data_IF_693543328230
#
_entry.id   IF_693543328230
#
_cell.length_a   1.000
_cell.length_b   1.000
_cell.length_c   1.000
_cell.angle_alpha   90.00
_cell.angle_beta   90.00
_cell.angle_gamma   90.00
#
_symmetry.space_group_name_H-M   'P 1'
#
loop_
_entity.id
_entity.type
_entity.pdbx_description
1 polymer ?
#
# COMPACT_ATOMS: atom_id res chain seq x y z
N UNK A 1 -15.51 -69.56 -29.27
CA UNK A 1 -14.84 -68.33 -29.37
C UNK A 1 -14.33 -67.35 -29.08
N UNK A 2 -15.83 -66.74 -28.12
CA UNK A 2 -15.71 -65.90 -27.30
C UNK A 2 -14.23 -65.46 -26.26
N UNK A 3 -13.29 -66.98 -26.11
CA UNK A 3 -12.57 -66.50 -25.19
C UNK A 3 -11.43 -66.29 -25.69
N UNK A 4 -11.03 -66.60 -27.22
CA UNK A 4 -10.01 -66.13 -27.87
C UNK A 4 -10.22 -64.79 -27.92
N UNK A 5 -11.30 -64.28 -28.14
CA UNK A 5 -11.29 -62.82 -28.42
C UNK A 5 -11.11 -61.60 -27.40
N UNK A 6 -11.45 -62.33 -25.92
CA UNK A 6 -11.12 -61.65 -24.77
C UNK A 6 -9.56 -61.46 -24.41
N UNK A 7 -8.98 -62.72 -24.84
CA UNK A 7 -7.46 -63.01 -24.69
C UNK A 7 -6.82 -62.08 -25.98
N UNK A 8 -7.40 -62.15 -27.09
CA UNK A 8 -6.61 -60.95 -28.29
C UNK A 8 -6.95 -59.37 -27.71
N UNK A 9 -8.19 -59.30 -27.23
CA UNK A 9 -7.88 -57.97 -26.92
C UNK A 9 -7.75 -57.19 -25.79
N UNK A 10 -7.01 -58.22 -24.69
CA UNK A 10 -6.28 -58.04 -23.64
C UNK A 10 -4.87 -57.49 -24.29
N UNK A 11 -4.31 -58.47 -24.70
CA UNK A 11 -2.98 -58.38 -25.23
C UNK A 11 -2.94 -57.37 -26.33
N UNK A 12 -4.06 -57.04 -27.21
CA UNK A 12 -3.85 -55.68 -28.16
C UNK A 12 -4.03 -54.46 -27.62
N UNK A 13 -4.43 -53.68 -26.20
CA UNK A 13 -5.15 -53.29 -25.39
C UNK A 13 -3.79 -53.27 -24.58
N UNK A 14 -2.85 -54.34 -23.96
CA UNK A 14 -1.43 -54.35 -23.32
C UNK A 14 -0.47 -53.75 -24.35
N UNK A 15 -0.24 -54.19 -25.90
CA UNK A 15 0.67 -53.20 -26.64
C UNK A 15 0.49 -51.96 -26.92
N UNK A 16 -0.99 -51.58 -27.36
CA UNK A 16 -1.42 -50.60 -27.07
C UNK A 16 -0.73 -48.98 -26.12
N UNK A 17 -0.62 -49.53 -25.02
CA UNK A 17 -0.60 -48.68 -24.25
C UNK A 17 0.68 -48.80 -23.46
N UNK A 18 2.05 -49.66 -23.87
CA UNK A 18 3.45 -50.25 -23.59
C UNK A 18 3.78 -49.14 -25.10
N UNK A 19 2.89 -48.85 -26.18
CA UNK A 19 3.26 -47.86 -27.27
C UNK A 19 2.98 -46.63 -26.98
N UNK A 20 2.19 -46.14 -26.47
CA UNK A 20 1.63 -45.13 -25.76
C UNK A 20 3.05 -44.13 -25.28
N UNK A 21 3.28 -45.23 -23.81
CA UNK A 21 4.75 -44.84 -23.35
C UNK A 21 6.04 -44.46 -23.19
N UNK A 22 6.27 -45.62 -24.58
CA UNK A 22 7.35 -45.26 -25.16
C UNK A 22 7.72 -43.62 -26.32
N UNK A 23 6.30 -43.58 -26.89
CA UNK A 23 6.40 -42.07 -27.52
C UNK A 23 6.61 -40.86 -26.80
N UNK A 24 5.76 -41.34 -25.45
CA UNK A 24 5.94 -40.19 -24.43
C UNK A 24 7.34 -39.75 -24.00
N UNK A 25 7.79 -41.22 -23.45
CA UNK A 25 9.41 -40.99 -23.23
C UNK A 25 10.80 -40.20 -23.98
N UNK A 26 10.44 -40.60 -25.35
CA UNK A 26 11.67 -39.55 -25.81
C UNK A 26 11.10 -38.05 -26.23
N UNK A 27 11.27 -37.60 -25.12
CA UNK A 27 11.62 -35.66 -25.05
C UNK A 27 12.86 -35.93 -25.79
N UNK A 28 13.23 -35.24 -26.38
CA UNK A 28 14.19 -34.67 -27.40
C UNK A 28 14.96 -33.91 -26.69
N UNK A 29 16.16 -33.83 -26.58
CA UNK A 29 17.46 -33.20 -25.54
C UNK A 29 16.65 -31.81 -25.95
N UNK A 30 17.19 -31.13 -24.81
CA UNK A 30 16.94 -30.06 -24.60
C UNK A 30 17.29 -28.80 -25.95
N UNK A 31 16.81 -28.15 -27.17
CA UNK A 31 17.71 -27.93 -27.63
C UNK A 31 18.45 -26.92 -27.60
N UNK A 32 19.47 -26.64 -27.81
CA UNK A 32 20.51 -25.15 -27.51
C UNK A 32 19.81 -23.75 -27.27
N UNK A 33 19.01 -23.56 -28.34
CA UNK A 33 18.05 -22.48 -28.60
C UNK A 33 16.81 -22.62 -27.20
N UNK A 34 16.21 -23.85 -27.01
CA UNK A 34 15.66 -23.50 -25.70
C UNK A 34 15.77 -22.67 -24.30
N UNK A 35 17.87 -23.97 -24.59
CA UNK A 35 18.48 -23.11 -23.25
C UNK A 35 18.70 -21.73 -23.35
N UNK A 36 19.02 -21.40 -24.52
CA UNK A 36 19.41 -19.79 -24.70
C UNK A 36 18.30 -19.37 -24.52
N UNK A 37 16.99 -19.05 -25.21
CA UNK A 37 16.18 -18.60 -24.51
C UNK A 37 15.24 -18.83 -22.86
N UNK A 38 15.71 -19.92 -22.15
CA UNK A 38 15.23 -19.85 -21.08
C UNK A 38 16.76 -18.76 -20.12
N UNK A 39 18.05 -18.79 -20.50
CA UNK A 39 19.09 -17.74 -20.11
C UNK A 39 17.99 -16.26 -19.92
N UNK A 40 18.33 -15.69 -21.18
CA UNK A 40 17.49 -14.74 -22.06
C UNK A 40 16.45 -13.88 -21.02
N UNK A 41 15.01 -15.40 -21.12
CA UNK A 41 13.89 -14.95 -20.07
C UNK A 41 14.67 -14.70 -18.55
N UNK A 42 15.36 -15.74 -18.10
CA UNK A 42 16.17 -15.18 -16.53
C UNK A 42 16.93 -13.74 -16.43
N UNK A 43 17.51 -13.69 -17.29
CA UNK A 43 18.06 -12.13 -17.63
C UNK A 43 17.17 -11.05 -17.79
N UNK A 44 15.90 -11.15 -18.22
CA UNK A 44 15.06 -10.06 -18.66
C UNK A 44 14.19 -10.27 -16.94
N UNK A 45 13.52 -11.41 -16.63
CA UNK A 45 13.23 -11.80 -15.12
C UNK A 45 14.25 -10.94 -14.04
N UNK A 46 14.75 -10.72 -13.83
CA UNK A 46 16.02 -10.32 -13.31
C UNK A 46 16.07 -8.63 -13.07
N UNK A 47 16.53 -8.32 -14.63
CA UNK A 47 16.36 -6.63 -14.93
C UNK A 47 14.89 -6.27 -14.44
N UNK A 48 13.51 -6.80 -14.90
CA UNK A 48 12.62 -6.17 -14.47
C UNK A 48 12.23 -6.38 -12.89
N UNK A 49 12.63 -6.80 -12.34
CA UNK A 49 12.56 -7.12 -10.86
C UNK A 49 13.48 -6.12 -10.51
N UNK A 50 14.28 -5.77 -10.76
CA UNK A 50 15.22 -4.88 -10.95
C UNK A 50 14.67 -3.40 -10.37
N UNK A 51 14.19 -3.20 -11.96
CA UNK A 51 13.40 -2.02 -12.45
C UNK A 51 12.08 -1.98 -11.65
N UNK A 52 11.21 -2.67 -11.07
CA UNK A 52 9.98 -2.62 -9.95
C UNK A 52 10.98 -2.28 -8.99
N UNK A 53 11.75 -2.91 -8.59
CA UNK A 53 12.30 -2.61 -6.80
C UNK A 53 12.77 -1.16 -6.96
N UNK A 54 13.39 -0.57 -8.64
CA UNK A 54 13.53 0.71 -8.58
C UNK A 54 12.21 1.93 -8.56
N UNK A 55 11.37 1.77 -9.17
CA UNK A 55 9.89 2.54 -8.98
C UNK A 55 9.46 2.27 -8.08
N UNK A 56 9.48 1.41 -7.21
CA UNK A 56 8.54 1.22 -5.98
C UNK A 56 9.40 2.16 -4.99
N UNK A 57 10.66 2.32 -5.04
CA UNK A 57 11.33 3.17 -4.69
C UNK A 57 10.94 5.10 -4.93
N UNK A 58 11.07 4.83 -6.52
CA UNK A 58 10.52 6.09 -6.84
C UNK A 58 9.45 6.77 -6.28
N UNK A 59 8.27 5.82 -6.80
CA UNK A 59 6.94 5.79 -5.92
C UNK A 59 6.82 6.69 -4.37
N UNK A 60 7.81 5.65 -3.69
CA UNK A 60 7.08 6.06 -2.26
C UNK A 60 8.14 7.67 -1.97
N UNK A 61 9.49 7.43 -2.07
CA UNK A 61 9.89 9.23 -2.27
C UNK A 61 9.02 10.41 -2.76
N UNK A 62 8.34 10.06 -3.96
CA UNK A 62 7.26 10.74 -5.23
C UNK A 62 5.78 10.95 -3.89
N UNK A 63 5.09 9.98 -3.60
CA UNK A 63 4.62 9.76 -2.35
C UNK A 63 4.11 11.03 -1.10
N UNK A 64 5.94 10.63 -0.74
CA UNK A 64 6.27 11.44 0.64
C UNK A 64 6.45 12.89 0.31
N UNK A 65 7.06 13.13 -0.96
CA UNK A 65 7.16 14.43 -1.50
C UNK A 65 5.43 15.40 -1.20
N UNK A 66 4.58 14.55 -2.20
CA UNK A 66 3.48 15.02 -2.56
C UNK A 66 2.39 15.15 -0.48
N UNK A 67 2.94 14.31 -0.01
CA UNK A 67 2.24 14.23 1.27
C UNK A 67 2.62 15.92 1.80
N UNK A 68 4.07 16.18 2.29
CA UNK A 68 4.89 17.09 2.24
C UNK A 68 4.28 18.69 1.70
N UNK A 69 4.11 18.35 0.43
CA UNK A 69 3.69 19.61 -0.67
C UNK A 69 2.02 19.93 0.10
N UNK A 70 1.40 18.90 0.09
CA UNK A 70 0.08 18.93 0.49
C UNK A 70 -0.08 19.69 1.75
N UNK A 71 0.30 19.07 2.83
CA UNK A 71 0.62 19.75 4.19
C UNK A 71 0.56 20.98 4.45
N UNK A 72 2.06 21.57 3.22
CA UNK A 72 2.05 22.84 3.36
C UNK A 72 1.17 23.76 2.98
N UNK A 73 0.71 23.34 1.49
CA UNK A 73 -0.13 23.73 0.91
C UNK A 73 -1.57 24.03 1.96
N UNK A 74 -2.08 22.89 2.99
CA UNK A 74 -3.17 23.28 3.74
C UNK A 74 -2.68 24.05 5.00
N UNK A 75 -1.67 24.37 5.44
CA UNK A 75 -1.03 25.25 6.26
C UNK A 75 -0.97 26.43 6.03
N UNK A 76 -0.69 26.56 4.77
CA UNK A 76 -0.93 28.30 3.82
C UNK A 76 -2.27 28.79 3.67
N UNK A 77 -3.05 27.52 3.71
CA UNK A 77 -4.85 28.14 3.49
C UNK A 77 -5.28 28.35 4.85
N UNK A 78 -5.22 27.48 5.78
CA UNK A 78 -5.71 27.45 7.51
C UNK A 78 -4.83 29.69 7.64
N UNK A 79 -3.68 29.66 7.55
CA UNK A 79 -2.75 30.73 8.15
C UNK A 79 -3.61 31.85 7.10
N UNK A 80 -3.91 31.90 6.03
CA UNK A 80 -4.47 32.61 5.65
C UNK A 80 -6.26 32.76 5.69
N UNK A 81 -6.77 32.28 5.96
CA UNK A 81 -8.36 31.99 6.47
C UNK A 81 -8.13 32.60 7.38
N UNK A 82 -7.17 32.64 8.94
CA UNK A 82 -7.13 33.05 9.58
C UNK A 82 -7.23 34.53 10.06
N UNK A 83 -5.75 34.69 9.13
CA UNK A 83 -5.79 36.34 8.88
C UNK A 83 -6.77 36.89 8.31
N UNK A 84 -7.51 36.73 7.18
CA UNK A 84 -8.88 37.21 6.90
C UNK A 84 -9.75 37.53 8.14
N UNK A 85 -10.12 36.19 8.82
CA UNK A 85 -11.38 36.64 9.85
C UNK A 85 -10.47 37.55 10.86
N UNK A 86 -9.47 37.49 10.99
CA UNK A 86 -8.84 38.99 11.91
C UNK A 86 -9.49 40.12 11.20
N UNK A 87 -9.01 39.86 9.65
CA UNK A 87 -9.13 41.41 9.07
C UNK A 87 -10.49 41.72 9.02
N UNK A 88 -11.51 40.99 8.66
CA UNK A 88 -12.95 40.92 8.77
C UNK A 88 -13.57 42.01 10.15
N UNK A 89 -12.83 41.19 11.44
CA UNK A 89 -12.90 41.84 12.43
C UNK A 89 -12.36 43.06 12.99
N UNK A 90 -11.50 43.70 12.21
CA UNK A 90 -10.90 44.97 12.35
C UNK A 90 -11.75 46.20 11.86
N UNK A 91 -11.57 47.27 12.20
CA UNK A 91 -10.86 47.62 14.16
C UNK A 91 -11.73 47.06 15.17
N UNK A 92 -12.51 46.72 15.24
CA UNK A 92 -13.17 46.71 16.43
C UNK A 92 -12.91 44.51 17.03
N UNK A 93 -11.85 44.54 16.78
CA UNK A 93 -11.15 43.53 17.48
C UNK A 93 -11.38 43.21 19.26
N UNK A 94 -11.73 44.18 19.69
CA UNK A 94 -11.85 44.14 21.19
C UNK A 94 -12.88 44.81 21.54
N UNK A 95 -14.53 44.14 20.94
CA UNK A 95 -16.03 44.75 21.67
C UNK A 95 -16.05 44.99 23.03
N UNK A 96 -15.24 44.19 23.63
CA UNK A 96 -15.28 44.42 25.08
C UNK A 96 -14.65 45.42 26.23
N UNK A 97 -13.23 45.69 25.29
CA UNK A 97 -12.19 46.52 26.11
C UNK A 97 -12.62 47.88 25.51
N UNK A 98 -12.76 48.40 26.98
CA UNK A 98 -12.78 49.77 27.20
C UNK A 98 -11.73 50.41 28.17
N UNK A 99 -11.00 51.03 27.44
CA UNK A 99 -9.79 51.61 28.21
C UNK A 99 -10.21 52.63 29.34
N UNK A 100 -10.88 52.95 29.90
CA UNK A 100 -11.50 53.74 30.82
C UNK A 100 -12.91 52.52 31.73
N UNK A 101 -12.66 51.25 31.58
CA UNK A 101 -13.09 50.35 32.27
C UNK A 101 -12.31 50.28 34.21
N UNK A 102 -13.53 50.41 35.33
CA UNK A 102 -13.03 50.20 36.59
C UNK A 102 -12.27 49.24 36.76
N UNK A 103 -10.96 48.91 36.95
CA UNK A 103 -10.34 47.52 36.82
C UNK A 103 -10.92 47.17 38.14
N UNK A 104 -11.82 46.63 38.11
CA UNK A 104 -12.46 45.61 39.67
C UNK A 104 -11.84 44.67 39.92
N UNK A 105 -10.96 44.11 41.18
CA UNK A 105 -10.14 43.21 41.18
C UNK A 105 -10.91 41.76 41.00
N UNK A 106 -10.25 40.66 40.25
CA UNK A 106 -10.51 39.59 40.78
C UNK A 106 -11.30 39.30 41.77
N UNK A 107 -12.52 38.36 41.49
CA UNK A 107 -13.12 38.22 43.09
C UNK A 107 -11.92 36.65 43.44
N UNK A 108 -11.76 37.22 44.65
CA UNK A 108 -10.56 36.12 45.89
C UNK A 108 -11.35 34.58 45.38
N UNK A 109 -10.00 33.91 45.04
CA UNK A 109 -10.76 32.45 44.85
C UNK A 109 -11.15 31.67 46.03
N UNK A 110 -12.26 31.52 45.39
CA UNK A 110 -13.42 30.21 46.83
C UNK A 110 -12.79 29.67 47.56
N UNK A 111 -12.93 29.27 49.12
CA UNK A 111 -12.33 28.21 49.32
C UNK A 111 -12.30 27.16 49.02
N UNK A 112 -11.33 26.05 48.40
CA UNK A 112 -11.50 24.92 48.00
C UNK A 112 -12.43 23.88 49.19
N UNK A 113 -13.74 23.58 49.33
CA UNK A 113 -13.85 22.55 50.53
C UNK A 113 -13.07 21.58 50.63
N UNK A 114 -12.32 21.10 51.05
CA UNK A 114 -11.40 19.72 51.20
C UNK A 114 -12.69 18.71 51.79
N UNK A 115 -12.91 17.91 51.07
CA UNK A 115 -13.80 16.69 50.96
C UNK A 115 -12.78 15.71 52.48
N UNK A 116 -13.78 15.69 53.61
CA UNK A 116 -13.51 15.37 54.60
C UNK A 116 -13.39 13.61 54.28
N UNK A 117 -12.01 13.37 54.25
CA UNK A 117 -11.72 11.89 54.52
C UNK A 117 -12.44 10.54 55.89
N UNK A 118 -13.68 9.96 54.84
CA UNK A 118 -14.31 9.02 56.27
C UNK A 118 -12.98 8.53 56.84
N UNK A 119 -12.98 8.12 58.53
CA UNK A 119 -13.11 6.45 59.06
C UNK A 119 -13.48 6.35 59.82
#
# INVERSE_FOLDING_TARGET
MQFAYNNVARSIGALALVAALTIVGCTPKVTDEQLSKLRELRAESARLTTEIQKKDAEKVRLDGELARRRSEAKECADKLAFVQDKMSKWPNVWPDYDPNAPVTPPPAPEPEKTKGKKR
#
